data_IF_737661681374
#
_entry.id   IF_737661681374
#
_cell.length_a   1.000
_cell.length_b   1.000
_cell.length_c   1.000
_cell.angle_alpha   90.00
_cell.angle_beta   90.00
_cell.angle_gamma   90.00
#
_symmetry.space_group_name_H-M   'P 1'
#
loop_
_entity.id
_entity.type
_entity.pdbx_description
1 polymer ?
#
# COMPACT_ATOMS: atom_id res chain seq x y z
N UNK A 1 -35.16 45.30 55.23
CA UNK A 1 -34.93 44.53 53.75
C UNK A 1 -34.58 43.16 53.95
N UNK A 2 -35.07 42.26 53.46
CA UNK A 2 -34.56 40.26 53.60
C UNK A 2 -34.44 40.23 52.39
N UNK A 3 -33.71 39.43 52.20
CA UNK A 3 -33.15 39.03 51.47
C UNK A 3 -33.92 37.97 50.67
N UNK A 4 -34.12 37.39 49.64
CA UNK A 4 -34.93 36.19 49.90
C UNK A 4 -33.47 34.71 49.96
N UNK A 5 -34.23 34.15 50.96
CA UNK A 5 -33.09 32.72 51.18
C UNK A 5 -32.72 32.19 49.73
N UNK A 6 -31.51 31.58 49.38
CA UNK A 6 -30.93 31.25 48.11
C UNK A 6 -31.64 29.98 47.93
N UNK A 7 -32.18 29.04 46.86
CA UNK A 7 -32.22 27.78 47.04
C UNK A 7 -31.25 27.02 47.58
N UNK A 8 -31.65 25.94 48.24
CA UNK A 8 -30.13 25.10 48.71
C UNK A 8 -30.29 23.87 47.65
N UNK A 9 -28.74 24.02 47.12
CA UNK A 9 -28.60 22.50 45.95
C UNK A 9 -28.57 21.69 46.72
N UNK A 10 -30.14 21.03 46.16
CA UNK A 10 -30.54 19.30 46.51
C UNK A 10 -29.51 18.58 46.12
N UNK A 11 -29.50 17.70 46.70
CA UNK A 11 -28.53 16.39 46.34
C UNK A 11 -28.75 15.83 45.10
N UNK A 12 -30.20 15.34 45.00
CA UNK A 12 -30.80 15.28 43.48
C UNK A 12 -30.49 15.81 42.26
N UNK A 13 -30.12 16.91 42.46
CA UNK A 13 -30.11 18.01 41.03
C UNK A 13 -28.45 17.63 40.84
N UNK A 14 -27.48 17.47 41.87
CA UNK A 14 -25.87 17.44 41.29
C UNK A 14 -26.05 16.15 40.94
N UNK A 15 -26.70 14.63 41.35
CA UNK A 15 -26.47 13.42 40.75
C UNK A 15 -27.06 13.96 39.20
N UNK A 16 -28.02 13.94 39.21
CA UNK A 16 -28.73 14.22 37.67
C UNK A 16 -27.87 15.33 36.96
N UNK A 17 -26.92 15.99 37.46
CA UNK A 17 -25.63 16.98 36.83
C UNK A 17 -24.73 16.27 36.33
N UNK A 18 -24.70 15.05 37.24
CA UNK A 18 -23.25 14.18 37.06
C UNK A 18 -23.73 13.38 35.94
N UNK A 19 -24.76 12.84 36.23
CA UNK A 19 -25.23 11.81 35.24
C UNK A 19 -25.05 12.57 33.93
N UNK A 20 -25.50 13.56 33.75
CA UNK A 20 -25.95 13.55 32.38
C UNK A 20 -24.44 14.42 31.74
N UNK A 21 -23.33 15.18 32.72
CA UNK A 21 -22.63 14.85 32.06
C UNK A 21 -21.21 13.73 31.79
N UNK A 22 -21.80 12.55 32.24
CA UNK A 22 -20.96 11.46 32.24
C UNK A 22 -21.70 11.06 30.93
N UNK A 23 -22.80 11.43 30.44
CA UNK A 23 -23.56 10.85 29.29
C UNK A 23 -23.40 11.77 28.31
N UNK A 24 -22.81 13.01 28.26
CA UNK A 24 -22.15 13.69 27.17
C UNK A 24 -21.05 13.62 27.15
N UNK A 25 -19.98 13.55 28.09
CA UNK A 25 -19.02 12.47 27.45
C UNK A 25 -18.64 11.66 26.81
N UNK A 26 -19.82 10.56 27.13
CA UNK A 26 -19.90 9.19 26.51
C UNK A 26 -20.20 9.49 25.22
N UNK A 27 -21.29 10.19 24.71
CA UNK A 27 -21.51 10.64 23.55
C UNK A 27 -20.64 11.47 22.86
N UNK A 28 -19.96 12.08 23.39
CA UNK A 28 -18.55 12.75 22.86
C UNK A 28 -17.75 11.85 22.28
N UNK A 29 -17.32 11.08 23.05
CA UNK A 29 -16.46 9.97 22.78
C UNK A 29 -16.68 9.38 21.27
N UNK A 30 -18.10 8.92 21.43
CA UNK A 30 -18.02 7.94 20.43
C UNK A 30 -18.54 8.80 19.40
N UNK A 31 -18.94 9.87 19.42
CA UNK A 31 -18.63 10.93 17.90
C UNK A 31 -17.14 10.85 18.04
N UNK A 32 -16.62 11.44 18.78
CA UNK A 32 -14.90 11.33 18.28
C UNK A 32 -14.46 10.25 17.79
N UNK A 33 -14.74 9.23 18.55
CA UNK A 33 -14.12 7.48 18.16
C UNK A 33 -14.54 7.28 16.37
N UNK A 34 -15.79 7.50 16.53
CA UNK A 34 -16.62 7.27 14.92
C UNK A 34 -15.47 8.54 13.54
N UNK A 35 -15.93 9.49 14.29
CA UNK A 35 -14.87 10.21 13.45
C UNK A 35 -13.11 10.30 12.94
N UNK A 36 -12.30 9.79 14.45
CA UNK A 36 -11.03 9.31 13.89
C UNK A 36 -10.86 7.88 13.22
N UNK A 37 -11.82 6.63 13.37
CA UNK A 37 -12.15 5.76 12.28
C UNK A 37 -12.22 6.19 11.08
N UNK A 38 -13.20 6.84 10.87
CA UNK A 38 -13.20 7.57 9.52
C UNK A 38 -12.14 8.65 8.77
N UNK A 39 -11.20 9.08 9.69
CA UNK A 39 -9.89 9.84 9.13
C UNK A 39 -8.92 8.95 8.82
N UNK A 40 -9.09 7.99 9.63
CA UNK A 40 -8.01 6.54 9.61
C UNK A 40 -8.64 5.70 8.53
N UNK A 41 -9.50 5.35 8.20
CA UNK A 41 -9.83 4.63 7.23
C UNK A 41 -9.70 5.62 5.28
N UNK A 42 -10.17 6.88 5.44
CA UNK A 42 -9.54 8.07 4.50
C UNK A 42 -8.18 8.27 4.38
N UNK A 43 -7.53 8.35 5.66
CA UNK A 43 -5.83 8.44 5.46
C UNK A 43 -5.99 7.18 4.96
N UNK A 44 -5.71 6.19 5.30
CA UNK A 44 -5.99 4.88 4.94
C UNK A 44 -5.79 5.03 2.96
N UNK A 45 -7.12 4.95 2.92
CA UNK A 45 -7.31 4.71 1.73
C UNK A 45 -6.43 5.79 0.96
N UNK A 46 -6.61 7.25 0.85
CA UNK A 46 -5.69 8.42 0.36
C UNK A 46 -3.94 8.00 0.11
N UNK A 47 -3.36 7.46 1.73
CA UNK A 47 -1.92 6.73 1.79
C UNK A 47 -1.73 5.90 0.76
N UNK A 48 -2.42 4.64 0.93
CA UNK A 48 -2.51 3.89 -0.07
C UNK A 48 -2.82 3.91 -1.58
N UNK A 49 -3.93 4.82 -1.94
CA UNK A 49 -3.88 5.27 -3.23
C UNK A 49 -2.88 6.19 -3.96
N UNK A 50 -2.44 6.98 -2.66
CA UNK A 50 -0.84 7.63 -3.05
C UNK A 50 0.06 6.96 -3.31
N UNK A 51 0.48 5.51 -2.77
CA UNK A 51 1.32 4.68 -2.82
C UNK A 51 1.61 4.32 -4.10
N UNK A 52 0.21 3.72 -4.86
CA UNK A 52 -0.15 2.76 -5.79
C UNK A 52 0.13 4.11 -6.79
N UNK A 53 -0.13 5.46 -7.06
CA UNK A 53 0.25 6.37 -7.68
C UNK A 53 1.52 6.69 -7.97
N UNK A 54 2.57 7.09 -6.86
CA UNK A 54 3.64 7.21 -6.55
C UNK A 54 4.22 5.83 -7.49
N UNK A 55 4.16 4.96 -6.84
CA UNK A 55 4.46 3.33 -8.13
C UNK A 55 4.05 3.62 -9.13
N UNK A 56 3.08 4.00 -9.76
CA UNK A 56 3.16 4.23 -11.19
C UNK A 56 3.67 5.47 -12.25
N UNK A 57 3.93 6.02 -10.94
CA UNK A 57 4.80 7.35 -11.40
C UNK A 57 6.67 6.69 -11.30
N UNK A 58 7.16 6.44 -10.61
CA UNK A 58 7.84 5.53 -10.52
C UNK A 58 8.25 4.66 -11.84
N UNK A 59 7.19 3.59 -12.14
CA UNK A 59 7.26 3.03 -13.55
C UNK A 59 7.50 3.48 -14.63
N UNK A 60 6.86 5.53 -14.64
CA UNK A 60 6.68 5.61 -15.66
C UNK A 60 8.50 6.77 -15.79
N UNK A 61 8.84 6.69 -14.75
CA UNK A 61 10.24 7.91 -14.54
C UNK A 61 11.38 6.54 -14.98
N UNK A 62 10.93 5.22 -14.59
CA UNK A 62 12.21 4.32 -14.89
C UNK A 62 11.73 3.77 -16.36
N UNK A 63 10.50 3.97 -17.43
CA UNK A 63 10.28 3.98 -18.52
C UNK A 63 10.65 4.94 -19.44
N UNK A 64 11.01 6.06 -19.02
CA UNK A 64 11.27 7.53 -19.64
C UNK A 64 12.59 7.80 -19.18
N UNK A 65 13.65 7.14 -17.97
CA UNK A 65 14.71 7.41 -17.71
C UNK A 65 15.29 6.01 -18.27
N UNK A 66 15.17 5.12 -19.49
CA UNK A 66 15.60 3.98 -19.90
C UNK A 66 17.11 4.42 -20.12
N UNK A 67 17.40 5.61 -20.55
CA UNK A 67 18.92 6.29 -21.31
C UNK A 67 19.21 7.80 -20.85
N UNK A 68 18.82 8.16 -19.33
CA UNK A 68 18.99 9.43 -19.19
C UNK A 68 19.70 9.22 -17.82
N UNK A 69 20.92 8.88 -17.73
CA UNK A 69 22.30 9.06 -17.06
C UNK A 69 22.75 10.43 -17.16
N UNK A 70 22.73 11.37 -16.70
CA UNK A 70 23.31 12.76 -16.62
C UNK A 70 24.59 12.35 -16.26
N UNK A 71 25.13 11.99 -17.75
CA UNK A 71 26.69 12.54 -18.01
C UNK A 71 27.32 11.29 -18.63
N UNK A 72 26.25 9.91 -18.97
CA UNK A 72 27.41 8.74 -19.51
C UNK A 72 26.59 7.42 -20.13
N UNK A 73 26.77 7.42 -21.41
CA UNK A 73 26.34 5.87 -22.21
C UNK A 73 24.91 5.66 -22.33
N UNK A 74 24.64 6.30 -23.27
CA UNK A 74 23.42 5.70 -23.72
C UNK A 74 23.21 3.43 -24.19
N UNK A 75 22.83 3.35 -22.95
CA UNK A 75 22.43 1.62 -23.43
C UNK A 75 21.62 1.72 -24.75
N UNK A 76 21.85 1.43 -25.58
CA UNK A 76 21.35 0.88 -27.05
C UNK A 76 21.03 -0.37 -26.13
N UNK A 77 19.36 -0.91 -26.26
CA UNK A 77 19.30 -2.58 -25.64
C UNK A 77 19.85 -3.30 -26.84
N UNK A 78 20.84 -3.57 -26.93
CA UNK A 78 21.31 -5.41 -27.68
C UNK A 78 20.17 -5.63 -27.79
N UNK A 79 19.78 -5.90 -28.90
CA UNK A 79 18.78 -7.07 -29.40
C UNK A 79 19.13 -8.07 -28.68
N UNK A 80 18.35 -9.26 -28.52
CA UNK A 80 18.42 -10.83 -27.84
C UNK A 80 19.12 -11.68 -29.20
N UNK A 81 20.14 -11.29 -29.83
CA UNK A 81 20.32 -11.83 -30.22
C UNK A 81 21.63 -13.54 -30.03
N UNK A 82 21.16 -13.58 -28.95
CA UNK A 82 21.80 -14.69 -27.90
C UNK A 82 20.78 -16.08 -28.36
N UNK A 83 20.15 -16.46 -29.39
CA UNK A 83 19.42 -17.25 -29.42
C UNK A 83 20.73 -18.30 -29.91
N UNK A 84 20.97 -19.29 -29.26
CA UNK A 84 21.36 -20.37 -29.20
C UNK A 84 22.09 -21.26 -30.16
N UNK A 85 22.91 -20.46 -30.59
CA UNK A 85 23.69 -21.45 -32.14
C UNK A 85 24.60 -22.32 -31.86
N UNK A 86 24.25 -23.12 -30.69
CA UNK A 86 24.83 -24.37 -30.18
C UNK A 86 24.48 -25.79 -30.36
N UNK A 87 23.08 -25.96 -31.19
CA UNK A 87 22.61 -27.17 -31.27
C UNK A 87 22.74 -27.55 -32.86
N UNK A 88 23.63 -27.24 -33.81
CA UNK A 88 23.56 -27.37 -35.10
C UNK A 88 24.67 -28.35 -35.53
N UNK A 89 25.50 -28.25 -34.83
CA UNK A 89 27.35 -29.18 -34.92
C UNK A 89 27.60 -30.53 -34.26
N UNK A 90 26.60 -31.26 -33.29
CA UNK A 90 26.76 -32.29 -33.16
C UNK A 90 27.03 -33.29 -34.45
N UNK A 91 28.12 -34.13 -33.95
CA UNK A 91 28.58 -35.07 -35.62
C UNK A 91 27.54 -36.28 -35.78
N UNK A 92 27.31 -36.25 -37.23
CA UNK A 92 26.32 -37.39 -37.91
C UNK A 92 26.99 -38.23 -37.74
N UNK A 93 27.37 -38.74 -36.67
CA UNK A 93 28.26 -40.68 -36.57
C UNK A 93 27.11 -41.40 -35.65
N UNK A 94 26.21 -41.26 -35.81
CA UNK A 94 25.29 -42.09 -34.87
C UNK A 94 24.42 -42.89 -35.83
N UNK A 95 24.50 -43.33 -37.31
CA UNK A 95 23.66 -43.76 -38.44
C UNK A 95 24.60 -44.83 -38.48
N UNK A 96 25.66 -45.39 -37.95
CA UNK A 96 26.53 -47.13 -38.10
C UNK A 96 26.01 -48.08 -37.01
N UNK A 97 24.26 -48.21 -37.03
CA UNK A 97 23.75 -49.36 -37.60
C UNK A 97 25.11 -50.50 -37.87
N UNK A 98 25.43 -50.50 -36.79
CA UNK A 98 25.87 -52.12 -36.06
C UNK A 98 24.57 -52.39 -35.86
N UNK A 99 23.79 -52.98 -37.09
CA UNK A 99 22.83 -54.10 -37.72
C UNK A 99 23.71 -55.07 -37.96
N UNK A 100 25.17 -55.27 -37.69
CA UNK A 100 25.88 -56.38 -38.35
C UNK A 100 26.14 -56.97 -36.67
N UNK A 101 26.54 -58.47 -37.35
CA UNK A 101 26.33 -59.23 -35.58
C UNK A 101 25.05 -59.47 -35.38
N UNK A 102 24.48 -60.14 -34.50
CA UNK A 102 24.91 -62.03 -35.06
C UNK A 102 24.03 -62.52 -35.38
N UNK A 103 24.21 -63.88 -36.26
CA UNK A 103 23.40 -64.32 -36.54
C UNK A 103 22.46 -65.88 -35.65
#
# INVERSE_FOLDING_TARGET
MTLPPLPKPSWPSRLGLALTSMLAVVAGFAIASLLFAVLLVAGLALGGWLWWHYRRLIRRARNAAPGFIEGEYTVEPAQPALTDQRTLTAPRDRISRESRRVP
#
